data_IF_490152457718
#
_entry.id   IF_490152457718
#
_cell.length_a   1.000
_cell.length_b   1.000
_cell.length_c   1.000
_cell.angle_alpha   90.00
_cell.angle_beta   90.00
_cell.angle_gamma   90.00
#
_symmetry.space_group_name_H-M   'P 1'
#
loop_
_entity.id
_entity.type
_entity.pdbx_description
1 polymer ?
#
# COMPACT_ATOMS: atom_id res chain seq x y z
N UNK A 1 -7.03 -14.93 2.35
CA UNK A 1 -7.04 -13.84 2.59
C UNK A 1 -5.44 -13.25 3.04
N UNK A 2 -4.86 -13.72 4.77
CA UNK A 2 -3.92 -13.73 4.80
C UNK A 2 -2.14 -14.09 3.80
N UNK A 3 -2.57 -15.04 3.49
CA UNK A 3 -1.31 -15.11 2.60
C UNK A 3 -0.80 -14.24 1.31
N UNK A 4 -1.84 -13.76 0.65
CA UNK A 4 -1.66 -12.63 -0.24
C UNK A 4 -1.27 -11.29 0.32
N UNK A 5 -1.61 -10.49 0.86
CA UNK A 5 -0.75 -9.18 1.96
C UNK A 5 0.45 -10.33 2.38
N UNK A 6 1.09 -11.27 2.93
CA UNK A 6 1.80 -11.48 3.82
C UNK A 6 3.15 -11.45 2.39
N UNK A 7 2.72 -12.05 1.40
CA UNK A 7 3.43 -12.65 0.16
C UNK A 7 4.10 -10.67 -0.50
N UNK A 8 2.85 -10.11 -0.64
CA UNK A 8 2.86 -8.58 -0.98
C UNK A 8 4.03 -8.01 -0.16
N UNK A 9 3.94 -8.39 1.22
CA UNK A 9 4.75 -7.72 2.09
C UNK A 9 6.47 -8.23 1.99
N UNK A 10 6.46 -9.18 1.67
CA UNK A 10 7.40 -10.13 1.93
C UNK A 10 8.56 -9.67 0.08
N UNK A 11 7.81 -9.46 -0.77
CA UNK A 11 8.05 -9.02 -1.88
C UNK A 11 8.65 -7.32 -1.65
N UNK A 12 7.88 -6.90 -1.33
CA UNK A 12 7.81 -5.66 -0.84
C UNK A 12 9.16 -5.41 0.02
N UNK A 13 9.75 -6.06 1.21
CA UNK A 13 10.48 -5.93 1.56
C UNK A 13 12.26 -6.01 0.59
N UNK A 14 12.18 -7.10 -0.23
CA UNK A 14 13.14 -6.86 -1.33
C UNK A 14 12.59 -6.18 -2.46
N UNK A 15 12.23 -5.51 -2.61
CA UNK A 15 11.99 -4.13 -3.42
C UNK A 15 13.08 -2.77 -3.65
N UNK A 16 14.10 -2.82 -4.16
CA UNK A 16 15.42 -1.79 -4.31
C UNK A 16 14.66 -0.54 -3.64
N UNK A 17 13.33 -0.12 -4.83
CA UNK A 17 12.80 1.64 -4.65
C UNK A 17 11.32 1.11 -4.36
N UNK A 18 11.00 0.84 -3.54
CA UNK A 18 9.28 0.69 -3.37
C UNK A 18 8.52 1.85 -3.69
N UNK A 19 9.10 3.09 -3.51
CA UNK A 19 8.16 4.17 -3.91
C UNK A 19 8.42 4.47 -5.15
N UNK A 20 9.22 4.48 -6.20
CA UNK A 20 8.99 4.27 -7.31
C UNK A 20 7.95 3.30 -8.19
N UNK A 21 8.21 1.97 -7.26
CA UNK A 21 7.39 0.84 -7.73
C UNK A 21 5.39 1.43 -7.60
N UNK A 22 5.55 1.77 -6.08
CA UNK A 22 4.19 2.76 -6.35
C UNK A 22 3.64 3.76 -6.80
N UNK A 23 4.62 4.60 -7.02
CA UNK A 23 4.41 5.58 -8.23
C UNK A 23 4.12 5.13 -9.41
N UNK A 24 4.75 4.09 -10.23
CA UNK A 24 4.21 3.78 -11.31
C UNK A 24 3.00 3.33 -11.43
N UNK A 25 2.22 2.40 -10.29
CA UNK A 25 0.73 1.77 -9.96
C UNK A 25 0.13 3.28 -10.14
N UNK A 26 0.68 4.35 -9.87
CA UNK A 26 -0.26 5.46 -9.28
C UNK A 26 -0.98 6.24 -10.52
N UNK A 27 0.48 5.69 -11.98
CA UNK A 27 0.47 6.62 -12.84
C UNK A 27 -0.03 6.01 -13.97
N UNK A 28 0.16 4.84 -14.02
CA UNK A 28 -0.90 3.72 -14.52
C UNK A 28 -2.05 3.33 -14.10
N UNK A 29 -2.61 4.15 -12.98
CA UNK A 29 -4.08 4.06 -13.05
C UNK A 29 -4.51 2.79 -12.32
N UNK A 30 -3.75 2.35 -11.60
CA UNK A 30 -3.75 1.04 -11.17
C UNK A 30 -4.24 0.97 -9.35
N UNK A 31 -5.09 1.21 -9.12
CA UNK A 31 -5.54 1.96 -8.03
C UNK A 31 -5.41 0.94 -6.74
N UNK A 32 -6.03 -0.47 -7.30
CA UNK A 32 -6.14 -2.05 -6.48
C UNK A 32 -4.48 -1.91 -6.02
N UNK A 33 -3.68 -2.12 -6.99
CA UNK A 33 -2.19 -2.89 -6.57
C UNK A 33 -1.37 -1.88 -5.96
N UNK A 34 -1.96 -0.28 -6.08
CA UNK A 34 -0.98 0.53 -5.30
C UNK A 34 -1.61 0.40 -3.81
N UNK A 35 -3.40 0.18 -3.64
CA UNK A 35 -3.82 0.18 -2.47
C UNK A 35 -3.32 -1.30 -1.84
N UNK A 36 -3.19 -2.32 -1.87
CA UNK A 36 -2.47 -3.73 -1.56
C UNK A 36 -1.68 -3.58 -1.56
N UNK A 37 -0.02 -2.92 -2.07
CA UNK A 37 1.25 -2.49 -2.00
C UNK A 37 1.22 -0.85 -0.77
N UNK A 38 0.64 -0.41 -0.63
CA UNK A 38 0.09 0.99 0.08
C UNK A 38 0.30 -0.02 1.66
N UNK A 39 -0.47 -1.20 1.59
CA UNK A 39 -1.38 -1.55 2.81
C UNK A 39 -0.25 -2.79 3.45
N UNK A 40 0.33 -3.63 2.41
CA UNK A 40 1.45 -4.28 2.97
C UNK A 40 2.77 -4.09 2.90
N UNK A 41 3.21 -2.83 2.85
CA UNK A 41 4.51 -2.17 2.67
C UNK A 41 4.92 -1.33 3.34
N UNK A 42 3.24 -1.05 4.43
CA UNK A 42 3.61 0.27 5.16
C UNK A 42 4.88 0.62 5.91
N UNK A 43 5.06 -0.53 6.78
CA UNK A 43 6.31 -0.25 7.30
C UNK A 43 7.59 -0.06 6.82
N UNK A 44 7.92 -0.55 5.60
CA UNK A 44 8.79 -0.27 4.78
C UNK A 44 8.85 1.25 4.44
N UNK A 45 7.57 1.85 3.99
CA UNK A 45 7.50 2.89 3.38
C UNK A 45 7.23 4.46 4.66
N UNK A 46 7.01 3.65 5.75
CA UNK A 46 7.12 4.47 6.81
C UNK A 46 8.52 4.98 7.58
N UNK A 47 9.29 3.65 6.75
CA UNK A 47 10.48 4.10 7.05
C UNK A 47 11.64 3.01 8.03
N UNK A 48 11.28 1.71 8.71
CA UNK A 48 11.95 0.68 9.32
C UNK A 48 12.62 0.07 8.39
N UNK A 49 13.96 0.31 9.03
CA UNK A 49 14.69 0.13 10.25
C UNK A 49 15.78 1.35 10.69
N UNK A 50 16.19 1.33 11.51
CA UNK A 50 16.66 2.87 12.12
C UNK A 50 18.33 2.86 11.82
N UNK A 51 18.79 3.57 11.51
CA UNK A 51 20.04 4.43 11.97
C UNK A 51 19.83 5.53 12.20
N UNK A 52 19.86 6.11 13.49
CA UNK A 52 20.04 7.65 13.43
C UNK A 52 21.93 7.75 13.24
N UNK A 53 21.36 8.32 12.17
CA UNK A 53 22.70 9.34 11.40
C UNK A 53 22.18 10.73 11.23
N UNK A 54 22.63 11.53 11.82
CA UNK A 54 22.56 13.32 12.12
C UNK A 54 21.35 13.90 11.66
N UNK A 55 20.70 13.85 12.62
CA UNK A 55 20.11 15.18 12.84
C UNK A 55 18.70 15.46 12.15
N UNK A 56 18.56 14.82 10.99
CA UNK A 56 17.59 15.09 9.52
C UNK A 56 16.22 13.71 10.15
N UNK A 57 15.21 14.60 10.48
CA UNK A 57 14.31 13.93 10.24
C UNK A 57 13.69 13.13 9.33
N UNK A 58 13.95 11.23 9.55
CA UNK A 58 13.91 10.65 8.27
C UNK A 58 12.49 11.24 7.64
N UNK A 59 12.64 11.86 6.08
CA UNK A 59 11.56 11.90 5.47
C UNK A 59 10.63 10.33 5.21
N UNK A 60 8.97 10.47 5.95
CA UNK A 60 8.38 9.16 5.70
C UNK A 60 7.77 9.28 3.92
N UNK A 61 7.42 7.86 3.72
CA UNK A 61 7.50 7.63 2.28
C UNK A 61 5.98 8.31 1.93
N UNK A 62 4.81 7.96 2.54
CA UNK A 62 3.76 8.54 2.42
C UNK A 62 3.96 10.07 1.87
N UNK A 63 4.66 11.30 2.97
CA UNK A 63 4.91 12.25 2.79
C UNK A 63 5.26 12.66 1.14
N UNK A 64 6.46 11.93 0.74
CA UNK A 64 7.25 11.80 -0.34
C UNK A 64 6.44 11.55 -1.29
N UNK A 65 5.25 10.82 -1.58
CA UNK A 65 4.24 10.38 -2.22
C UNK A 65 3.33 11.12 -2.49
N UNK A 66 2.95 11.67 -1.36
CA UNK A 66 1.43 12.65 -1.27
C UNK A 66 2.05 13.62 -2.11
N UNK A 67 3.46 14.03 -1.92
CA UNK A 67 4.63 14.85 -2.83
C UNK A 67 4.37 15.12 -4.09
N UNK A 68 4.41 13.99 -4.43
CA UNK A 68 4.80 13.44 -5.99
C UNK A 68 3.30 13.85 -6.89
N UNK A 69 1.98 13.50 -5.95
CA UNK A 69 0.28 13.61 -6.27
C UNK A 69 -0.07 14.21 -6.19
N UNK A 70 0.43 15.51 -5.26
CA UNK A 70 -0.34 17.08 -5.33
C UNK A 70 0.85 17.59 -6.62
N UNK A 71 1.44 18.02 -7.04
CA UNK A 71 2.71 17.92 -8.30
C UNK A 71 1.95 17.54 -9.37
N UNK A 72 2.25 16.14 -9.33
CA UNK A 72 0.64 15.43 -10.75
C UNK A 72 -0.30 16.64 -10.59
N UNK A 73 -1.19 16.98 -9.73
CA UNK A 73 -2.72 17.36 -9.64
C UNK A 73 -2.34 18.41 -10.27
N UNK A 74 -1.48 19.27 -9.69
CA UNK A 74 -1.10 21.10 -10.08
C UNK A 74 -1.06 20.87 -11.42
N UNK A 75 0.07 20.26 -12.02
CA UNK A 75 0.37 20.40 -13.55
C UNK A 75 -0.79 19.64 -14.31
N UNK A 76 -2.05 19.15 -14.04
CA UNK A 76 -2.60 18.70 -14.47
C UNK A 76 -4.28 19.87 -14.44
N UNK A 77 -4.02 20.46 -13.21
CA UNK A 77 -5.05 21.68 -13.02
C UNK A 77 -4.34 22.90 -14.38
N UNK A 78 -3.39 22.88 -14.18
CA UNK A 78 -3.10 23.97 -15.35
C UNK A 78 -2.79 23.32 -16.61
N UNK A 79 -2.80 21.99 -16.76
CA UNK A 79 -2.84 21.62 -18.57
C UNK A 79 -3.88 22.40 -19.50
N UNK A 80 -3.66 23.35 -20.05
CA UNK A 80 -3.97 24.02 -20.88
C UNK A 80 -4.30 23.39 -22.16
N UNK A 81 -5.11 22.20 -22.76
CA UNK A 81 -5.54 21.91 -23.49
C UNK A 81 -4.93 22.32 -24.95
N UNK A 82 -3.94 22.03 -25.10
CA UNK A 82 -2.91 22.59 -26.01
C UNK A 82 -2.22 21.27 -26.54
N UNK A 83 -2.29 20.22 -25.84
CA UNK A 83 -1.53 18.77 -25.79
C UNK A 83 -2.38 17.64 -25.89
N UNK A 84 -2.96 17.91 -27.97
CA UNK A 84 -3.55 16.18 -28.06
C UNK A 84 -4.09 15.00 -27.45
N UNK A 85 -4.49 15.83 -25.82
CA UNK A 85 -5.03 15.01 -24.89
C UNK A 85 -6.59 15.09 -25.28
N UNK A 86 -7.40 14.02 -25.65
CA UNK A 86 -8.59 14.09 -25.62
C UNK A 86 -9.28 14.65 -23.84
N UNK A 87 -9.97 15.47 -23.45
CA UNK A 87 -10.81 16.07 -22.58
C UNK A 87 -11.64 14.78 -21.40
N UNK A 88 -12.28 14.66 -22.21
CA UNK A 88 -12.49 13.11 -21.48
C UNK A 88 -11.24 12.33 -20.78
N UNK A 89 -10.37 12.33 -21.28
CA UNK A 89 -9.09 11.61 -20.63
C UNK A 89 -8.31 12.11 -19.42
N UNK A 90 -8.36 13.78 -20.10
CA UNK A 90 -8.08 14.46 -19.16
C UNK A 90 -8.67 14.48 -17.94
N UNK A 91 -10.15 14.64 -17.54
CA UNK A 91 -10.57 14.39 -16.37
C UNK A 91 -10.84 13.08 -16.08
N UNK A 92 -10.58 12.10 -16.86
CA UNK A 92 -10.04 10.75 -15.94
C UNK A 92 -9.19 10.57 -15.51
N UNK A 93 -8.09 11.15 -15.41
CA UNK A 93 -6.65 11.59 -15.34
C UNK A 93 -6.49 12.45 -13.80
N UNK A 94 -7.32 13.51 -13.48
CA UNK A 94 -7.66 14.30 -12.86
C UNK A 94 -8.21 13.42 -12.09
N UNK A 95 -9.28 12.06 -12.11
CA UNK A 95 -10.54 11.44 -10.90
C UNK A 95 -9.18 10.39 -10.50
N UNK A 96 -8.44 9.97 -11.32
CA UNK A 96 -7.61 9.00 -11.02
C UNK A 96 -6.25 9.56 -9.91
N UNK A 97 -6.04 10.94 -10.20
CA UNK A 97 -4.77 11.34 -9.15
C UNK A 97 -6.05 11.98 -7.97
N UNK A 98 -6.73 12.12 -7.80
CA UNK A 98 -7.91 12.72 -6.74
C UNK A 98 -7.88 11.25 -5.88
N UNK A 99 -8.57 10.30 -6.59
CA UNK A 99 -8.55 8.78 -6.32
C UNK A 99 -6.94 8.44 -5.31
N UNK A 100 -5.83 8.55 -6.24
CA UNK A 100 -5.02 8.55 -5.47
C UNK A 100 -4.26 9.15 -4.38
N UNK A 101 -4.81 10.69 -4.50
CA UNK A 101 -4.16 11.16 -3.15
C UNK A 101 -5.26 10.60 -1.89
N UNK A 102 -6.63 10.46 -2.20
CA UNK A 102 -7.09 10.12 -0.82
C UNK A 102 -7.22 8.57 -0.50
N UNK A 103 -6.78 7.62 -1.07
CA UNK A 103 -6.47 6.36 -0.69
C UNK A 103 -4.58 6.97 0.04
N UNK A 104 -3.36 7.34 -0.23
CA UNK A 104 -2.46 7.49 0.47
C UNK A 104 -2.75 8.48 1.87
N UNK A 105 -3.54 8.61 1.23
CA UNK A 105 -3.93 9.58 2.75
C UNK A 105 -4.74 8.98 4.04
N UNK A 106 -5.82 8.66 3.50
CA UNK A 106 -6.35 7.28 4.37
C UNK A 106 -5.44 6.21 4.54
N UNK A 107 -4.50 5.76 3.86
CA UNK A 107 -3.65 4.74 4.49
C UNK A 107 -2.67 5.17 4.95
N UNK A 108 -2.24 6.66 5.17
CA UNK A 108 -1.09 7.09 5.95
C UNK A 108 -1.92 7.17 7.27
N UNK A 109 -2.93 7.93 7.39
CA UNK A 109 -3.86 7.82 8.45
C UNK A 109 -3.87 7.08 9.55
N UNK A 110 -5.12 5.89 9.06
CA UNK A 110 -5.58 4.54 9.28
C UNK A 110 -4.68 3.33 8.92
N UNK A 111 -3.59 3.43 8.30
CA UNK A 111 -3.18 2.00 7.53
C UNK A 111 -2.84 1.07 8.71
N UNK A 112 -1.91 1.82 10.21
CA UNK A 112 -1.10 0.83 10.86
C UNK A 112 -2.55 0.19 12.31
N UNK A 113 -3.28 0.55 11.99
CA UNK A 113 -4.43 0.33 12.96
C UNK A 113 -5.30 -0.90 11.89
N UNK A 114 -5.69 -0.38 10.72
CA UNK A 114 -6.41 -1.20 9.87
C UNK A 114 -5.50 -2.57 9.68
N UNK A 115 -3.99 -2.47 9.61
CA UNK A 115 -3.25 -3.95 9.50
C UNK A 115 -3.06 -4.72 10.40
N UNK A 116 -3.31 -3.99 12.04
CA UNK A 116 -3.54 -4.81 13.26
C UNK A 116 -4.70 -5.56 13.36
N UNK A 117 -5.87 -4.96 12.97
CA UNK A 117 -7.22 -5.15 12.81
C UNK A 117 -7.15 -6.77 12.39
N UNK A 118 -6.71 -6.62 10.98
CA UNK A 118 -6.74 -7.36 9.80
C UNK A 118 -6.02 -8.81 10.47
N UNK A 119 -4.49 -8.57 10.99
CA UNK A 119 -3.88 -9.25 11.83
C UNK A 119 -4.83 -10.28 13.03
N UNK A 120 -5.15 -9.75 13.99
CA UNK A 120 -5.82 -9.68 14.60
C UNK A 120 -7.55 -10.83 14.48
N UNK A 121 -7.76 -10.20 13.76
CA UNK A 121 -9.42 -10.86 13.40
C UNK A 121 -9.44 -11.71 12.00
N UNK A 122 -8.08 -12.23 11.48
CA UNK A 122 -7.99 -13.29 10.33
C UNK A 122 -8.14 -14.73 10.71
N UNK A 123 -7.83 -15.07 12.26
CA UNK A 123 -8.06 -16.31 12.64
C UNK A 123 -9.55 -16.39 13.55
N UNK A 124 -10.42 -15.62 13.18
CA UNK A 124 -11.18 -15.85 13.96
C UNK A 124 -12.59 -16.63 12.81
N UNK A 125 -11.90 -16.49 11.71
CA UNK A 125 -12.86 -17.15 10.61
C UNK A 125 -12.20 -19.32 10.74
N UNK A 126 -11.37 -19.06 10.97
CA UNK A 126 -10.34 -20.40 11.18
C UNK A 126 -11.17 -21.26 12.23
N UNK A 127 -11.23 -20.85 12.91
CA UNK A 127 -11.74 -21.32 14.10
C UNK A 127 -13.35 -22.00 14.11
N UNK A 128 -13.99 -21.23 13.56
CA UNK A 128 -15.55 -20.79 13.56
C UNK A 128 -16.00 -22.31 12.00
N UNK A 129 -15.20 -22.75 11.38
CA UNK A 129 -15.62 -23.17 9.90
C UNK A 129 -15.46 -25.02 10.37
N UNK A 130 -14.63 -25.17 11.11
CA UNK A 130 -14.45 -26.86 11.56
C UNK A 130 -13.04 -26.85 12.57
N UNK A 131 -14.21 -27.58 13.78
CA UNK A 131 -13.56 -28.21 14.60
C UNK A 131 -12.81 -29.23 14.56
N UNK A 132 -12.88 -30.20 13.14
CA UNK A 132 -12.28 -31.68 12.93
C UNK A 132 -10.99 -31.26 12.65
N UNK A 133 -10.21 -29.97 12.02
CA UNK A 133 -9.15 -29.58 11.88
C UNK A 133 -8.11 -29.54 12.18
N UNK A 134 -8.74 -28.92 13.71
CA UNK A 134 -6.88 -28.65 14.81
C UNK A 134 -7.09 -30.28 15.43
N UNK A 135 -7.49 -30.97 15.67
CA UNK A 135 -6.71 -32.03 16.32
C UNK A 135 -5.89 -32.98 15.36
N UNK A 136 -5.84 -33.00 13.84
CA UNK A 136 -5.58 -32.94 13.13
C UNK A 136 -3.91 -32.34 12.88
N UNK A 137 -3.99 -31.60 12.89
CA UNK A 137 -2.58 -30.96 12.32
C UNK A 137 -1.50 -30.69 14.30
N UNK A 138 -2.31 -30.92 15.12
CA UNK A 138 -1.46 -31.66 16.46
C UNK A 138 -0.71 -32.90 16.92
N UNK A 139 -1.53 -33.68 16.18
CA UNK A 139 -1.29 -35.07 15.85
C UNK A 139 -0.23 -35.13 14.92
N UNK A 140 0.44 -34.26 13.82
CA UNK A 140 1.26 -34.43 12.97
C UNK A 140 2.61 -34.38 13.36
N UNK A 141 2.79 -33.42 14.40
CA UNK A 141 4.01 -32.37 15.09
C UNK A 141 4.48 -33.49 16.47
N UNK A 142 4.49 -34.78 16.88
CA UNK A 142 5.11 -35.58 17.77
C UNK A 142 5.10 -37.07 17.22
N UNK A 143 5.35 -37.22 15.84
CA UNK A 143 6.08 -38.14 15.58
C UNK A 143 7.00 -37.76 14.21
N UNK A 144 8.45 -37.44 14.88
CA UNK A 144 9.48 -36.92 13.97
C UNK A 144 10.65 -37.18 14.51
#
# INVERSE_FOLDING_TARGET
QKIFLDTTRLLAGKTNNLLQELWNYIEDGKIIQSAVLLLAAQEQIRGGSSSKINGSSKKNGFDLISKCIMRLSFSLRWEKGSHGMVPELLEERKALTDCAWLLVDVISYAGENLSAYIQAHSESCLKKTCPSLSKKIVLTSTEN
#
